data_IF_241607872024
#
_entry.id   IF_241607872024
#
_cell.length_a   1.000
_cell.length_b   1.000
_cell.length_c   1.000
_cell.angle_alpha   90.00
_cell.angle_beta   90.00
_cell.angle_gamma   90.00
#
_symmetry.space_group_name_H-M   'P 1'
#
loop_
_entity.id
_entity.type
_entity.pdbx_description
1 polymer ?
#
# COMPACT_ATOMS: atom_id res chain seq x y z
N UNK A 1 8.16 -21.30 -9.25
CA UNK A 1 8.96 -21.56 -7.83
C UNK A 1 7.87 -20.84 -6.74
N UNK A 2 7.92 -21.34 -4.97
CA UNK A 2 7.31 -20.39 -3.86
C UNK A 2 8.78 -20.07 -3.57
N UNK A 3 8.49 -18.59 -3.11
CA UNK A 3 9.74 -18.38 -2.01
C UNK A 3 8.63 -17.84 -0.57
N UNK A 4 9.44 -18.44 0.39
CA UNK A 4 8.83 -18.23 1.71
C UNK A 4 9.83 -17.73 2.97
N UNK A 5 9.55 -16.74 3.34
CA UNK A 5 10.48 -16.19 4.35
C UNK A 5 10.31 -16.89 5.90
N UNK A 6 11.70 -17.31 6.19
CA UNK A 6 11.59 -18.39 7.21
C UNK A 6 12.02 -16.94 8.32
N UNK A 7 12.24 -15.99 8.40
CA UNK A 7 13.04 -14.77 9.35
C UNK A 7 11.98 -13.86 9.03
N UNK A 8 11.83 -12.39 9.62
CA UNK A 8 11.67 -11.18 9.80
C UNK A 8 9.70 -11.32 8.97
N UNK A 9 9.52 -11.00 8.13
CA UNK A 9 8.15 -11.12 7.59
C UNK A 9 7.59 -13.02 7.91
N UNK A 10 7.70 -13.79 8.59
CA UNK A 10 7.98 -15.27 8.97
C UNK A 10 6.19 -15.84 8.12
N UNK A 11 6.87 -16.75 6.91
CA UNK A 11 5.31 -17.18 6.20
C UNK A 11 4.97 -16.24 5.40
N UNK A 12 6.01 -14.95 5.12
CA UNK A 12 5.16 -13.91 4.03
C UNK A 12 6.12 -15.23 2.45
N UNK A 13 4.87 -15.34 1.48
CA UNK A 13 5.17 -16.42 1.10
C UNK A 13 4.55 -15.90 -0.20
N UNK A 14 5.37 -15.78 -1.42
CA UNK A 14 4.69 -15.67 -3.04
C UNK A 14 5.42 -16.38 -3.94
N UNK A 15 4.63 -17.01 -5.04
CA UNK A 15 4.69 -17.17 -6.22
C UNK A 15 5.86 -16.30 -7.66
N UNK A 16 6.82 -16.98 -7.61
CA UNK A 16 7.85 -16.62 -8.23
C UNK A 16 7.80 -16.88 -9.90
N UNK A 17 7.47 -16.38 -10.83
CA UNK A 17 7.46 -16.75 -12.13
C UNK A 17 8.63 -16.56 -12.78
N UNK A 18 9.43 -15.42 -12.70
CA UNK A 18 10.91 -15.31 -12.78
C UNK A 18 11.89 -15.74 -12.43
N UNK A 19 13.03 -15.79 -12.67
CA UNK A 19 14.57 -15.96 -11.87
C UNK A 19 14.64 -14.48 -11.09
N UNK A 20 14.70 -14.93 -9.92
CA UNK A 20 15.20 -13.88 -8.35
C UNK A 20 16.23 -13.95 -7.75
N UNK A 21 16.86 -13.19 -7.03
CA UNK A 21 18.01 -12.89 -6.34
C UNK A 21 17.16 -12.85 -4.92
N UNK A 22 17.70 -13.91 -3.88
CA UNK A 22 17.14 -13.70 -2.71
C UNK A 22 18.29 -13.35 -1.57
N UNK A 23 17.52 -12.80 -0.98
CA UNK A 23 17.99 -11.90 0.77
C UNK A 23 18.49 -13.15 1.85
N UNK A 24 18.79 -12.98 2.92
CA UNK A 24 19.00 -14.04 4.10
C UNK A 24 17.45 -14.48 4.37
N UNK A 25 17.67 -15.63 5.47
CA UNK A 25 16.59 -16.94 5.52
C UNK A 25 15.23 -16.52 4.44
N UNK A 26 15.12 -16.49 3.19
CA UNK A 26 14.16 -16.83 2.19
C UNK A 26 14.19 -18.03 1.95
N UNK A 27 13.58 -19.07 1.95
CA UNK A 27 13.35 -20.34 1.32
C UNK A 27 13.02 -20.93 -0.07
N UNK A 28 12.74 -21.59 -0.99
CA UNK A 28 12.32 -21.72 -1.99
C UNK A 28 11.50 -23.30 -1.70
N UNK A 29 10.29 -22.93 -1.88
CA UNK A 29 9.75 -24.56 -2.10
C UNK A 29 9.27 -25.45 -3.56
N UNK A 30 9.36 -26.26 -3.66
CA UNK A 30 9.30 -26.74 -5.09
C UNK A 30 7.76 -28.24 -5.06
N UNK A 31 7.36 -28.14 -5.64
CA UNK A 31 6.32 -29.18 -5.59
C UNK A 31 6.71 -30.33 -5.80
N UNK A 32 6.37 -31.33 -5.57
CA UNK A 32 6.99 -33.13 -5.79
C UNK A 32 6.10 -33.39 -6.90
N UNK A 33 5.10 -32.58 -7.39
CA UNK A 33 4.76 -33.16 -8.38
C UNK A 33 4.37 -32.16 -9.36
N UNK A 34 4.11 -31.62 -11.04
CA UNK A 34 3.48 -30.73 -11.69
C UNK A 34 2.33 -30.04 -11.44
N UNK A 35 2.11 -29.70 -10.52
CA UNK A 35 1.02 -28.34 -10.30
C UNK A 35 0.89 -26.86 -10.74
N UNK A 36 -0.35 -26.82 -11.14
CA UNK A 36 -0.85 -25.58 -11.82
C UNK A 36 -0.76 -24.30 -10.73
N UNK A 37 -0.60 -23.28 -11.78
CA UNK A 37 -0.19 -21.89 -11.48
C UNK A 37 -1.38 -21.64 -9.89
N UNK A 38 -2.91 -21.80 -10.24
CA UNK A 38 -3.88 -21.78 -9.49
C UNK A 38 -3.55 -22.45 -8.20
N UNK A 39 -3.35 -23.72 -7.96
CA UNK A 39 -3.66 -24.80 -6.80
C UNK A 39 -1.96 -24.18 -6.28
N UNK A 40 -0.73 -23.53 -6.83
CA UNK A 40 0.35 -23.25 -6.41
C UNK A 40 -0.47 -21.58 -5.18
N UNK A 41 -1.40 -20.93 -5.71
CA UNK A 41 -2.24 -19.27 -5.20
C UNK A 41 -2.58 -20.08 -3.85
N UNK A 42 -3.37 -21.32 -4.06
CA UNK A 42 -4.50 -21.84 -3.30
C UNK A 42 -2.94 -22.31 -1.93
N UNK A 43 -1.82 -22.91 -2.43
CA UNK A 43 -1.20 -23.59 -1.38
C UNK A 43 -0.66 -21.90 -0.52
N UNK A 44 0.06 -21.09 -1.41
CA UNK A 44 0.95 -19.80 -0.62
C UNK A 44 -0.60 -19.60 0.21
N UNK A 45 -1.23 -19.21 -0.43
CA UNK A 45 -2.78 -18.55 0.72
C UNK A 45 -2.36 -19.42 2.32
N UNK A 46 -2.86 -20.82 2.31
CA UNK A 46 -3.18 -21.65 3.44
C UNK A 46 -1.60 -22.04 3.73
N UNK A 47 -0.27 -21.55 3.58
CA UNK A 47 1.13 -21.43 4.22
C UNK A 47 0.66 -20.10 5.13
N UNK A 48 0.80 -19.09 4.47
CA UNK A 48 0.51 -17.45 5.30
C UNK A 48 -0.75 -17.45 6.45
N UNK A 49 -1.59 -18.43 5.92
CA UNK A 49 -2.80 -18.47 7.32
C UNK A 49 -1.91 -19.59 8.46
N UNK A 50 -1.23 -19.84 8.44
CA UNK A 50 -0.32 -20.44 9.41
C UNK A 50 0.83 -19.23 9.94
N UNK A 51 0.46 -18.02 9.70
CA UNK A 51 1.60 -17.23 10.03
C UNK A 51 1.06 -16.77 11.83
N UNK A 52 0.21 -17.30 12.13
CA UNK A 52 -0.28 -16.83 13.88
C UNK A 52 0.81 -18.10 14.86
N UNK A 53 1.18 -18.87 13.82
CA UNK A 53 2.02 -20.16 14.58
C UNK A 53 3.36 -19.47 15.28
N UNK A 54 3.96 -18.40 14.59
CA UNK A 54 4.88 -17.81 14.16
C UNK A 54 5.14 -16.31 15.14
N UNK A 55 6.37 -16.21 15.55
CA UNK A 55 6.55 -14.77 16.18
C UNK A 55 7.54 -13.92 15.84
N UNK A 56 8.48 -12.65 16.12
CA UNK A 56 9.94 -12.30 16.01
C UNK A 56 10.30 -13.72 16.66
N UNK A 57 9.97 -14.14 18.06
CA UNK A 57 11.08 -14.81 18.66
C UNK A 57 11.01 -16.19 18.21
N UNK A 58 9.88 -16.78 17.35
CA UNK A 58 9.75 -18.33 16.78
C UNK A 58 9.20 -17.92 15.68
N UNK A 59 10.51 -17.86 14.93
CA UNK A 59 10.90 -17.97 13.67
C UNK A 59 10.59 -19.21 12.79
N UNK A 60 10.54 -19.68 11.30
CA UNK A 60 10.34 -20.47 10.93
C UNK A 60 11.47 -21.15 10.18
N UNK A 61 12.80 -20.68 10.56
CA UNK A 61 14.18 -21.57 9.75
C UNK A 61 14.54 -22.89 9.86
N UNK A 62 13.64 -23.54 11.16
CA UNK A 62 14.17 -24.63 11.38
C UNK A 62 12.72 -25.78 11.35
N UNK A 63 11.54 -25.29 10.98
CA UNK A 63 10.14 -25.61 11.19
C UNK A 63 9.12 -25.75 10.10
N UNK A 64 9.80 -24.53 9.18
CA UNK A 64 9.14 -24.81 7.85
C UNK A 64 9.26 -26.23 7.08
N UNK A 65 9.73 -27.07 7.37
CA UNK A 65 9.79 -28.45 6.49
C UNK A 65 8.96 -29.19 7.80
N UNK A 66 8.68 -29.20 8.45
CA UNK A 66 7.33 -29.69 9.42
C UNK A 66 6.34 -28.91 8.98
N UNK A 67 6.15 -28.06 8.57
CA UNK A 67 4.49 -27.20 8.14
C UNK A 67 3.55 -27.95 7.48
N UNK A 68 2.78 -28.42 9.15
CA UNK A 68 1.67 -29.47 8.19
C UNK A 68 0.43 -28.39 7.82
N UNK A 69 0.06 -28.47 6.88
CA UNK A 69 -1.20 -28.00 5.71
C UNK A 69 -2.16 -28.69 5.84
N UNK A 70 -3.50 -27.65 6.05
CA UNK A 70 -4.82 -28.50 6.21
C UNK A 70 -5.30 -28.03 4.53
N UNK A 71 -5.17 -29.56 3.52
CA UNK A 71 -5.25 -28.95 2.53
C UNK A 71 -6.42 -29.95 2.08
N UNK A 72 -7.25 -29.71 0.79
CA UNK A 72 -8.57 -30.01 0.48
C UNK A 72 -7.87 -31.97 0.09
N UNK A 73 -8.90 -32.68 0.33
CA UNK A 73 -8.21 -34.33 -0.51
C UNK A 73 -8.78 -35.06 -1.14
N UNK A 74 -8.61 -35.90 -2.30
CA UNK A 74 -9.18 -36.64 -3.33
C UNK A 74 -10.14 -37.53 -2.53
N UNK A 75 -11.66 -37.68 -3.18
CA UNK A 75 -12.24 -38.15 -2.55
C UNK A 75 -13.38 -39.50 -3.42
N UNK A 76 -13.63 -40.35 -3.00
CA UNK A 76 -14.19 -41.69 -3.90
C UNK A 76 -15.43 -41.03 -3.91
N UNK A 77 -16.35 -41.60 -4.72
CA UNK A 77 -17.45 -41.78 -5.30
C UNK A 77 -18.52 -41.53 -3.65
N UNK A 78 -18.04 -42.16 -2.84
CA UNK A 78 -18.92 -42.52 -1.53
C UNK A 78 -18.31 -41.18 -0.69
N UNK A 79 -17.65 -40.20 -1.18
CA UNK A 79 -17.29 -39.06 -0.04
C UNK A 79 -15.77 -39.81 0.53
N UNK A 80 -15.56 -40.09 0.38
CA UNK A 80 -14.57 -40.79 1.49
C UNK A 80 -13.09 -40.73 0.66
N UNK A 81 -12.10 -40.65 1.64
CA UNK A 81 -10.84 -39.87 1.37
C UNK A 81 -9.90 -41.24 0.56
N UNK A 82 -9.62 -40.82 -0.85
CA UNK A 82 -9.07 -41.89 -0.98
C UNK A 82 -7.17 -42.06 -0.38
N UNK A 83 -6.68 -43.46 -0.08
CA UNK A 83 -5.09 -43.07 0.47
C UNK A 83 -4.84 -44.11 -0.51
N UNK A 84 -3.58 -43.70 -0.84
CA UNK A 84 -2.33 -43.77 -1.38
C UNK A 84 -1.56 -44.38 -0.21
N UNK A 85 -1.19 -45.80 -0.78
CA UNK A 85 -0.33 -46.59 0.31
C UNK A 85 1.22 -46.60 0.27
N UNK A 86 1.63 -45.48 -0.90
CA UNK A 86 3.09 -45.03 -0.56
C UNK A 86 3.47 -43.95 0.38
N UNK A 87 1.83 -43.33 0.95
CA UNK A 87 2.07 -42.40 1.93
C UNK A 87 3.15 -41.20 1.56
N UNK A 88 2.92 -40.90 0.10
CA UNK A 88 3.92 -39.71 -0.34
C UNK A 88 4.06 -38.44 -0.23
N UNK A 89 2.10 -38.14 0.27
CA UNK A 89 2.23 -36.62 0.50
C UNK A 89 1.89 -36.75 2.17
N UNK A 90 1.09 -37.11 2.98
CA UNK A 90 0.85 -37.35 4.41
C UNK A 90 1.14 -39.01 5.02
N UNK A 91 1.82 -39.05 6.20
CA UNK A 91 1.51 -40.48 7.37
C UNK A 91 0.13 -40.96 6.95
N UNK A 92 -0.49 -40.47 6.66
CA UNK A 92 -2.44 -41.42 6.66
C UNK A 92 -2.44 -41.70 5.29
N UNK A 93 -1.79 -41.52 4.86
CA UNK A 93 -1.77 -41.95 2.93
C UNK A 93 -3.18 -40.53 2.29
N UNK A 94 -3.06 -39.57 2.92
CA UNK A 94 -3.65 -38.49 1.80
C UNK A 94 -3.51 -38.06 0.59
N UNK A 95 -4.25 -37.71 -0.52
CA UNK A 95 -4.04 -37.64 -1.72
C UNK A 95 -4.43 -35.67 -1.63
N UNK A 96 -3.50 -34.38 -1.84
CA UNK A 96 -3.85 -33.52 -1.93
C UNK A 96 -4.96 -33.32 -3.66
N UNK A 97 -5.97 -32.78 -3.46
CA UNK A 97 -6.84 -32.36 -4.16
C UNK A 97 -6.23 -31.46 -5.28
N UNK A 98 -5.53 -31.59 -5.95
CA UNK A 98 -4.94 -30.47 -6.77
C UNK A 98 -6.01 -29.87 -7.80
N UNK A 99 -6.89 -30.44 -8.17
CA UNK A 99 -7.78 -30.51 -9.56
C UNK A 99 -8.83 -29.33 -8.33
N UNK A 100 -9.43 -30.00 -7.47
CA UNK A 100 -10.58 -29.15 -6.69
C UNK A 100 -9.24 -27.45 -6.46
N UNK A 101 -8.36 -27.52 -5.92
CA UNK A 101 -7.47 -25.76 -5.57
C UNK A 101 -7.48 -25.13 -6.64
N UNK A 102 -7.31 -25.74 -7.96
CA UNK A 102 -7.06 -24.68 -9.07
C UNK A 102 -8.63 -24.44 -9.80
N UNK A 103 -9.44 -25.33 -9.64
CA UNK A 103 -10.79 -25.15 -10.00
C UNK A 103 -11.44 -24.08 -8.70
N UNK A 104 -11.41 -24.34 -7.30
CA UNK A 104 -11.30 -23.19 -6.26
C UNK A 104 -11.15 -21.66 -7.04
N UNK A 105 -9.63 -21.81 -7.12
CA UNK A 105 -9.08 -20.47 -7.35
C UNK A 105 -9.43 -19.70 -8.82
N UNK A 106 -10.16 -20.70 -10.40
CA UNK A 106 -10.64 -20.22 -11.38
C UNK A 106 -11.99 -19.83 -10.77
N UNK A 107 -12.72 -20.68 -10.27
CA UNK A 107 -13.94 -19.89 -9.48
C UNK A 107 -14.25 -19.26 -8.90
N UNK A 108 -13.47 -18.61 -7.91
CA UNK A 108 -13.49 -17.13 -7.70
C UNK A 108 -13.41 -15.96 -8.65
N UNK A 109 -14.57 -14.84 -8.24
CA UNK A 109 -14.73 -13.96 -9.50
C UNK A 109 -13.66 -12.95 -9.60
N UNK A 110 -12.44 -13.24 -10.23
CA UNK A 110 -11.68 -12.22 -10.44
C UNK A 110 -11.97 -11.91 -11.56
N UNK A 111 -11.96 -10.45 -11.82
CA UNK A 111 -12.39 -9.34 -13.20
C UNK A 111 -10.36 -9.15 -13.00
N UNK A 112 -10.03 -9.20 -14.22
CA UNK A 112 -8.62 -8.59 -14.35
C UNK A 112 -8.79 -7.30 -14.32
N UNK A 113 -8.11 -6.09 -13.79
CA UNK A 113 -8.32 -4.99 -13.49
C UNK A 113 -7.67 -4.07 -14.89
N UNK A 114 -8.84 -3.65 -15.61
CA UNK A 114 -7.97 -3.61 -16.90
C UNK A 114 -8.03 -1.80 -17.22
N UNK A 115 -7.12 -1.29 -17.43
CA UNK A 115 -7.37 0.23 -17.96
C UNK A 115 -7.27 0.78 -19.29
N UNK A 116 -7.51 1.61 -19.80
CA UNK A 116 -7.91 2.14 -20.91
C UNK A 116 -6.59 3.23 -21.37
N UNK A 117 -5.48 3.45 -20.04
CA UNK A 117 -4.42 4.26 -20.36
C UNK A 117 -3.51 3.40 -20.77
N UNK A 118 -3.15 3.75 -21.87
CA UNK A 118 -1.66 2.03 -22.16
C UNK A 118 0.05 3.61 -21.85
N UNK A 119 -0.45 4.53 -22.25
CA UNK A 119 0.86 5.62 -22.19
C UNK A 119 0.40 7.06 -21.79
N UNK A 120 1.14 7.16 -20.38
CA UNK A 120 1.62 8.53 -19.76
C UNK A 120 1.60 9.36 -20.43
N UNK A 121 1.43 10.54 -19.88
CA UNK A 121 1.65 11.93 -20.38
C UNK A 121 2.93 11.89 -20.07
N UNK A 122 4.47 12.95 -20.95
CA UNK A 122 5.54 12.66 -20.69
C UNK A 122 6.00 13.99 -19.66
N UNK A 123 6.64 13.20 -19.02
CA UNK A 123 7.51 14.54 -18.11
C UNK A 123 8.76 15.13 -18.27
N UNK A 124 8.61 16.31 -18.83
CA UNK A 124 9.92 17.38 -19.06
C UNK A 124 10.38 17.75 -17.55
N UNK A 125 10.86 17.16 -16.58
CA UNK A 125 11.75 17.87 -15.35
C UNK A 125 12.40 19.27 -15.69
N UNK A 126 13.20 19.33 -16.54
CA UNK A 126 14.05 20.09 -17.01
C UNK A 126 13.37 21.54 -17.09
N UNK A 127 11.94 21.18 -17.09
CA UNK A 127 11.11 22.64 -17.32
C UNK A 127 10.15 23.30 -15.99
N UNK A 128 10.35 21.76 -15.02
CA UNK A 128 10.17 22.49 -13.63
C UNK A 128 10.36 23.98 -13.15
N UNK A 129 9.90 24.39 -12.30
CA UNK A 129 10.39 25.04 -11.17
C UNK A 129 10.83 24.55 -9.58
N UNK A 130 11.00 25.37 -8.86
CA UNK A 130 11.10 25.85 -7.19
C UNK A 130 10.12 26.15 -6.65
N UNK A 131 9.42 25.43 -5.47
CA UNK A 131 8.61 26.13 -4.69
C UNK A 131 8.53 25.49 -2.96
N UNK A 132 8.92 26.34 -2.40
CA UNK A 132 8.60 25.97 -1.04
C UNK A 132 7.28 25.64 -0.25
N UNK A 133 6.98 24.80 0.17
CA UNK A 133 5.63 23.82 -0.21
C UNK A 133 4.94 24.53 0.84
N UNK A 134 5.85 24.96 1.81
CA UNK A 134 4.51 26.06 2.73
C UNK A 134 3.81 27.08 1.97
N UNK A 135 4.02 28.06 0.92
CA UNK A 135 3.48 28.82 -0.18
C UNK A 135 2.52 28.03 -0.55
N UNK A 136 2.52 26.81 -0.90
CA UNK A 136 1.28 25.77 -1.62
C UNK A 136 0.22 25.79 -1.23
N UNK A 137 0.34 25.65 0.20
CA UNK A 137 -1.19 25.66 1.33
C UNK A 137 -1.54 26.48 1.89
N UNK A 138 -2.74 26.07 2.45
CA UNK A 138 -3.55 26.56 3.02
C UNK A 138 -3.89 26.77 4.80
N UNK A 139 -3.22 25.48 5.26
CA UNK A 139 -2.79 24.97 6.61
C UNK A 139 -2.28 23.52 6.82
N UNK A 140 -1.68 24.14 7.77
CA UNK A 140 -0.63 22.63 8.19
C UNK A 140 -0.77 22.79 9.87
N UNK A 141 -1.39 21.64 10.45
CA UNK A 141 -1.47 21.78 12.13
C UNK A 141 -1.32 19.83 12.22
N UNK A 142 -1.38 20.09 13.82
CA UNK A 142 -0.90 18.37 14.42
C UNK A 142 -2.15 18.12 14.15
N UNK A 143 -2.70 16.71 14.21
CA UNK A 143 -4.14 15.96 13.89
C UNK A 143 -4.43 16.11 16.27
N UNK A 144 -5.58 15.57 16.11
CA UNK A 144 -5.87 14.93 17.31
C UNK A 144 -5.88 13.70 17.10
N UNK A 145 -4.87 13.44 18.47
CA UNK A 145 -4.27 11.69 18.49
C UNK A 145 -5.15 11.16 18.91
N UNK A 146 -5.61 9.98 18.91
CA UNK A 146 -6.63 8.98 19.47
C UNK A 146 -5.45 7.48 19.80
N UNK A 147 -5.30 7.07 21.11
CA UNK A 147 -4.98 6.12 21.08
C UNK A 147 -5.88 4.42 21.10
N UNK A 148 -5.38 3.48 20.36
CA UNK A 148 -5.99 2.22 19.64
C UNK A 148 -6.77 1.99 21.02
N UNK A 149 -6.49 2.08 22.51
CA UNK A 149 -7.87 1.66 23.65
C UNK A 149 -8.60 2.35 23.75
N UNK A 150 -8.76 3.54 23.17
CA UNK A 150 -9.99 4.71 23.11
C UNK A 150 -10.94 3.97 21.81
N UNK A 151 -10.49 3.22 20.63
CA UNK A 151 -11.47 3.09 19.93
C UNK A 151 -11.85 1.60 19.72
N UNK A 152 -12.97 1.38 18.85
CA UNK A 152 -13.40 -0.09 18.62
C UNK A 152 -13.46 -0.31 17.00
N UNK A 153 -12.54 -1.31 17.07
CA UNK A 153 -11.82 -2.10 16.16
C UNK A 153 -13.15 -2.44 14.95
N UNK A 154 -13.80 -2.67 13.95
CA UNK A 154 -13.70 -3.24 12.81
C UNK A 154 -13.03 -3.64 11.93
N UNK A 155 -13.77 -5.52 11.72
CA UNK A 155 -13.11 -5.48 10.68
C UNK A 155 -13.38 -5.20 8.93
N UNK A 156 -14.55 -4.76 8.71
CA UNK A 156 -15.09 -4.58 7.40
C UNK A 156 -15.30 -3.19 7.34
N UNK A 157 -15.00 -2.62 6.19
CA UNK A 157 -15.33 -0.80 5.66
C UNK A 157 -16.65 -0.59 5.82
N UNK A 158 -17.46 0.29 6.22
CA UNK A 158 -18.93 0.18 6.27
C UNK A 158 -19.17 2.15 5.80
N UNK A 159 -20.00 2.24 5.53
CA UNK A 159 -20.81 3.86 5.77
C UNK A 159 -20.45 4.21 7.38
N UNK A 160 -20.61 3.59 8.42
CA UNK A 160 -20.37 4.23 10.03
C UNK A 160 -18.92 3.97 10.13
N UNK A 161 -17.81 3.56 9.40
CA UNK A 161 -16.71 3.33 9.82
C UNK A 161 -15.99 4.73 9.46
N UNK A 162 -14.20 4.70 9.98
CA UNK A 162 -13.33 5.54 10.17
C UNK A 162 -11.97 5.18 9.58
N UNK A 163 -11.31 5.68 9.03
CA UNK A 163 -9.80 4.93 8.90
C UNK A 163 -9.27 5.62 10.13
N UNK A 164 -8.19 4.81 10.80
CA UNK A 164 -7.15 4.94 11.44
C UNK A 164 -6.48 5.33 11.43
N UNK A 165 -5.48 6.44 11.01
CA UNK A 165 -4.32 6.95 9.96
C UNK A 165 -3.39 6.96 11.11
N UNK A 166 -2.14 6.30 10.94
CA UNK A 166 -0.78 6.19 11.51
C UNK A 166 0.30 6.38 10.84
N UNK A 167 1.51 6.56 11.51
CA UNK A 167 2.99 6.47 10.79
C UNK A 167 3.29 5.23 10.34
N UNK A 168 2.34 4.21 9.59
CA UNK A 168 2.56 3.35 9.10
C UNK A 168 2.95 3.73 7.50
N UNK A 169 3.80 3.01 7.11
CA UNK A 169 3.94 2.94 5.66
C UNK A 169 3.13 2.19 4.84
N UNK A 170 2.04 1.40 4.87
CA UNK A 170 0.74 0.25 4.65
C UNK A 170 -0.18 0.53 4.88
N UNK A 171 -0.88 0.40 3.69
CA UNK A 171 -2.58 0.94 3.42
C UNK A 171 -2.67 1.89 3.27
N UNK A 172 -2.04 2.80 2.69
CA UNK A 172 -2.30 4.51 2.95
C UNK A 172 -2.24 4.94 4.26
N UNK A 173 -1.38 4.55 4.87
CA UNK A 173 -1.27 4.99 6.66
C UNK A 173 -2.17 4.53 7.19
N UNK A 174 -3.31 3.68 6.49
CA UNK A 174 -4.21 3.18 7.49
C UNK A 174 -4.16 1.87 8.28
N UNK A 175 -3.67 2.20 9.68
CA UNK A 175 -3.73 0.87 10.63
C UNK A 175 -4.82 -0.15 10.73
N UNK A 176 -5.94 0.51 10.77
CA UNK A 176 -7.35 0.02 11.25
C UNK A 176 -8.04 0.39 10.48
N UNK A 177 -9.54 -0.12 10.20
CA UNK A 177 -10.57 0.66 10.41
C UNK A 177 -12.12 0.71 11.87
N UNK A 178 -12.01 1.65 12.04
CA UNK A 178 -12.57 1.68 13.49
C UNK A 178 -14.59 2.28 13.25
N UNK A 179 -15.51 2.05 14.66
CA UNK A 179 -16.79 2.55 14.15
C UNK A 179 -16.14 3.99 14.45
N UNK A 180 -17.63 4.61 13.74
CA UNK A 180 -17.37 5.93 14.00
C UNK A 180 -18.55 6.35 15.57
N UNK A 181 -18.51 5.48 16.39
CA UNK A 181 -19.17 5.89 17.14
C UNK A 181 -18.94 6.53 18.54
N UNK A 182 -19.39 7.45 19.25
CA UNK A 182 -18.42 8.14 20.33
C UNK A 182 -16.77 9.13 19.89
N UNK A 183 -16.30 9.43 19.06
CA UNK A 183 -15.25 9.56 18.24
C UNK A 183 -15.58 11.40 18.42
N UNK A 184 -14.96 11.87 19.16
CA UNK A 184 -15.10 13.22 19.34
C UNK A 184 -14.62 14.52 18.12
N UNK A 185 -13.64 14.11 17.74
CA UNK A 185 -12.78 14.74 16.45
C UNK A 185 -12.32 13.89 15.01
N UNK A 186 -13.34 14.45 14.41
CA UNK A 186 -13.25 13.75 12.94
C UNK A 186 -12.65 14.34 12.14
N UNK A 187 -11.57 14.57 11.40
CA UNK A 187 -10.45 15.01 10.51
C UNK A 187 -11.53 14.77 9.07
N UNK A 188 -11.59 16.13 8.21
CA UNK A 188 -12.20 15.73 7.12
C UNK A 188 -11.41 15.21 6.39
N UNK A 189 -11.64 14.54 5.36
CA UNK A 189 -11.17 13.99 4.01
C UNK A 189 -10.91 15.02 3.25
N UNK A 190 -10.36 15.17 1.92
CA UNK A 190 -9.14 15.60 0.84
C UNK A 190 -8.13 16.31 1.80
N UNK A 191 -7.33 15.64 2.29
CA UNK A 191 -5.87 15.68 3.06
C UNK A 191 -4.90 15.36 2.67
N UNK A 192 -4.02 15.76 2.77
CA UNK A 192 -2.43 14.94 3.09
C UNK A 192 -2.17 14.71 4.64
N UNK A 193 -1.58 13.33 4.95
CA UNK A 193 -1.55 13.39 6.22
C UNK A 193 0.24 12.76 5.93
N UNK A 194 0.72 13.07 7.56
CA UNK A 194 2.18 13.30 6.95
C UNK A 194 2.40 12.65 8.95
N UNK A 195 3.60 11.27 8.80
CA UNK A 195 4.16 11.10 9.94
C UNK A 195 5.15 11.45 10.37
N UNK A 196 5.29 12.18 11.30
CA UNK A 196 6.34 13.16 11.81
C UNK A 196 8.00 12.69 11.69
N UNK A 197 7.85 11.16 12.15
CA UNK A 197 8.72 10.81 12.63
C UNK A 197 9.60 9.83 11.46
N UNK A 198 8.23 9.46 10.67
CA UNK A 198 8.80 8.06 9.47
C UNK A 198 8.53 8.70 8.31
N UNK A 199 8.18 10.65 8.36
CA UNK A 199 8.35 11.12 6.95
C UNK A 199 7.08 10.51 5.82
N UNK A 200 6.43 9.71 5.81
CA UNK A 200 5.52 8.83 5.46
C UNK A 200 4.37 10.32 4.74
N UNK A 201 4.58 10.18 3.87
CA UNK A 201 2.99 11.08 3.36
C UNK A 201 2.12 10.37 2.65
N UNK A 202 0.67 10.79 2.96
CA UNK A 202 -0.41 9.63 1.87
C UNK A 202 -1.18 11.26 2.29
N UNK A 203 -2.00 10.78 1.07
CA UNK A 203 -3.76 11.24 0.32
C UNK A 203 -4.74 10.93 1.09
N UNK A 204 -5.49 11.43 1.85
CA UNK A 204 -7.13 10.71 2.26
C UNK A 204 -7.80 11.32 1.68
N UNK A 205 -8.90 10.91 1.22
CA UNK A 205 -9.77 11.29 0.34
C UNK A 205 -11.34 11.32 1.48
N UNK A 206 -11.43 10.25 2.35
CA UNK A 206 -12.43 10.64 3.50
C UNK A 206 -12.48 11.06 3.87
N UNK A 207 -12.93 10.55 5.12
CA UNK A 207 -12.83 11.20 6.53
C UNK A 207 -12.06 10.07 7.23
N UNK A 208 -11.22 10.91 8.41
CA UNK A 208 -10.39 10.09 8.85
C UNK A 208 -10.15 10.30 10.58
N UNK A 209 -9.56 9.88 11.67
CA UNK A 209 -8.92 10.18 12.57
C UNK A 209 -7.55 9.50 12.45
N UNK A 210 -6.81 9.97 13.55
CA UNK A 210 -5.51 9.58 13.59
C UNK A 210 -4.82 8.89 14.98
N UNK A 211 -3.88 8.23 14.57
CA UNK A 211 -2.74 8.29 16.10
C UNK A 211 -1.86 9.52 16.38
N UNK A 212 -0.86 9.40 17.03
CA UNK A 212 0.20 10.62 17.64
C UNK A 212 0.92 10.53 16.22
N UNK A 213 1.46 11.68 16.52
CA UNK A 213 2.57 12.19 15.80
C UNK A 213 2.02 12.50 14.19
N UNK A 214 0.57 12.67 14.08
CA UNK A 214 0.44 12.89 12.73
C UNK A 214 0.04 14.12 12.84
N UNK A 215 0.66 14.96 11.21
CA UNK A 215 0.27 15.85 10.74
C UNK A 215 -0.50 16.07 9.77
N UNK A 216 -1.54 17.13 9.26
CA UNK A 216 -2.60 17.39 8.50
C UNK A 216 -1.84 18.88 7.72
N UNK A 217 -2.39 18.41 6.54
CA UNK A 217 -1.38 19.80 5.10
C UNK A 217 -3.10 19.48 4.36
N UNK A 218 -3.69 20.90 4.21
CA UNK A 218 -5.24 21.66 3.72
C UNK A 218 -4.26 22.31 2.44
N UNK A 219 -4.92 22.10 1.15
CA UNK A 219 -4.79 22.87 0.47
C UNK A 219 -6.34 23.29 -0.23
N UNK A 220 -5.82 24.60 -1.44
CA UNK A 220 -7.09 24.65 -2.39
C UNK A 220 -6.94 23.81 -3.47
N UNK A 221 -5.82 23.44 -4.08
CA UNK A 221 -5.61 22.87 -5.16
C UNK A 221 -5.55 21.37 -5.19
N UNK A 222 -6.04 21.15 -3.80
CA UNK A 222 -5.90 19.69 -3.35
C UNK A 222 -7.46 18.73 -3.70
N UNK A 223 -7.11 17.79 -4.51
CA UNK A 223 -7.66 16.84 -5.41
C UNK A 223 -7.29 15.46 -4.96
N UNK A 224 -7.95 14.30 -5.42
CA UNK A 224 -7.19 12.90 -5.67
C UNK A 224 -5.80 13.29 -6.30
N UNK A 225 -6.03 13.48 -7.62
CA UNK A 225 -4.94 13.37 -8.29
C UNK A 225 -3.79 14.32 -8.06
N UNK A 226 -3.85 15.64 -7.92
CA UNK A 226 -3.04 16.45 -6.93
C UNK A 226 -2.08 15.97 -5.90
N UNK A 227 -3.28 15.43 -4.96
CA UNK A 227 -2.69 14.77 -4.07
C UNK A 227 -1.85 13.55 -4.05
N UNK A 228 -2.55 12.88 -4.76
CA UNK A 228 -1.28 11.76 -5.38
C UNK A 228 0.15 12.10 -5.93
N UNK A 229 -0.16 13.16 -7.02
CA UNK A 229 1.19 13.50 -7.39
C UNK A 229 2.06 14.61 -6.15
N UNK A 230 1.40 15.43 -5.27
CA UNK A 230 2.86 15.89 -4.65
C UNK A 230 2.78 14.97 -3.41
N UNK A 231 2.05 13.77 -2.91
CA UNK A 231 2.32 12.82 -1.86
C UNK A 231 3.78 12.19 -2.77
N UNK A 232 3.75 11.88 -3.74
CA UNK A 232 4.57 11.29 -4.23
C UNK A 232 6.22 12.14 -4.18
N UNK A 233 6.12 13.46 -4.53
CA UNK A 233 7.14 13.85 -4.33
C UNK A 233 7.38 14.29 -2.79
N UNK A 234 6.76 14.54 -1.55
CA UNK A 234 7.15 15.28 -0.65
C UNK A 234 7.91 12.89 0.00
N UNK A 235 7.72 11.93 -0.45
CA UNK A 235 7.91 10.57 -0.15
C UNK A 235 8.85 10.36 -0.79
N UNK A 236 9.35 11.29 -1.80
CA UNK A 236 11.23 11.19 -2.54
C UNK A 236 11.83 11.86 -1.32
N UNK A 237 11.66 12.86 -0.43
CA UNK A 237 12.05 13.60 0.44
C UNK A 237 12.79 12.65 1.45
N UNK A 238 11.77 11.59 1.56
CA UNK A 238 11.84 10.75 2.91
C UNK A 238 13.14 10.18 3.52
N UNK A 239 14.49 10.23 2.73
CA UNK A 239 15.47 9.94 2.56
C UNK A 239 16.32 11.03 3.54
N UNK A 240 15.66 12.11 3.88
CA UNK A 240 16.49 13.29 4.47
C UNK A 240 15.71 13.34 6.21
N UNK A 241 15.04 12.49 6.11
CA UNK A 241 14.15 12.28 7.73
C UNK A 241 15.00 10.85 8.64
N UNK A 242 14.85 11.09 9.76
CA UNK A 242 14.36 9.90 10.31
C UNK A 242 14.02 9.78 11.65
N UNK A 243 14.44 9.10 12.94
CA UNK A 243 13.77 9.51 14.51
C UNK A 243 14.88 10.54 15.03
N UNK A 244 15.82 10.91 14.60
CA UNK A 244 16.44 11.79 15.30
C UNK A 244 16.80 13.11 14.21
N UNK A 245 15.59 13.11 13.17
CA UNK A 245 15.36 14.24 12.45
C UNK A 245 14.59 13.86 11.97
N UNK A 246 13.19 14.32 12.84
CA UNK A 246 11.80 14.39 12.22
C UNK A 246 11.10 15.48 11.01
N UNK A 247 10.28 14.77 10.44
CA UNK A 247 9.54 15.46 9.34
C UNK A 247 8.68 16.61 10.12
N UNK A 248 9.23 17.36 11.14
CA UNK A 248 8.01 18.47 11.60
C UNK A 248 7.67 19.53 11.10
N UNK A 249 6.56 20.08 10.88
CA UNK A 249 6.07 21.15 10.22
C UNK A 249 6.57 22.48 9.88
N UNK A 250 7.64 22.92 10.24
CA UNK A 250 8.01 23.85 9.55
C UNK A 250 9.41 23.55 8.81
N UNK A 251 10.20 22.20 8.98
CA UNK A 251 10.56 21.21 7.63
C UNK A 251 9.43 20.68 6.75
N UNK A 252 8.39 20.53 6.98
CA UNK A 252 7.42 20.14 6.05
C UNK A 252 6.98 21.69 5.34
N UNK A 253 6.83 22.90 5.93
CA UNK A 253 6.71 23.97 5.01
C UNK A 253 7.86 24.52 4.19
N UNK A 254 8.98 24.26 4.43
CA UNK A 254 10.18 24.57 3.89
C UNK A 254 10.84 24.04 3.16
N UNK A 255 9.86 22.77 2.85
CA UNK A 255 10.58 21.37 2.04
C UNK A 255 10.35 22.50 0.28
N UNK A 256 11.23 22.34 -0.12
CA UNK A 256 11.65 22.72 -1.72
C UNK A 256 10.74 21.31 -2.39
N UNK A 257 10.17 21.81 -3.73
CA UNK A 257 9.20 20.45 -4.73
C UNK A 257 9.65 21.26 -5.66
N UNK A 258 10.06 20.28 -6.73
CA UNK A 258 10.12 20.89 -8.63
C UNK A 258 8.50 20.08 -8.97
N UNK A 259 8.05 21.56 -9.52
CA UNK A 259 6.55 21.07 -10.14
C UNK A 259 6.49 21.58 -11.51
N UNK A 260 5.76 21.37 -12.10
CA UNK A 260 5.49 21.51 -13.47
C UNK A 260 5.06 22.93 -13.17
N UNK A 261 4.98 23.78 -13.90
CA UNK A 261 4.23 25.57 -14.22
C UNK A 261 3.61 26.00 -15.42
N UNK A 262 2.58 26.73 -15.17
CA UNK A 262 2.05 26.70 -15.83
C UNK A 262 2.62 28.17 -17.36
N UNK A 263 2.22 27.52 -18.51
CA UNK A 263 2.70 28.49 -19.39
C UNK A 263 1.47 28.33 -20.62
N UNK A 264 2.02 29.73 -21.49
CA UNK A 264 1.32 30.06 -22.34
C UNK A 264 1.24 29.69 -23.76
N UNK A 265 0.42 29.93 -24.67
CA UNK A 265 0.73 28.73 -26.16
C UNK A 265 2.18 29.18 -26.52
N UNK A 266 2.52 29.91 -26.06
CA UNK A 266 3.99 30.35 -27.15
C UNK A 266 5.03 29.43 -26.32
N UNK A 267 4.44 28.85 -25.24
CA UNK A 267 5.50 27.85 -24.07
C UNK A 267 6.40 29.01 -22.85
N UNK A 268 6.10 29.93 -22.89
CA UNK A 268 6.81 31.24 -21.98
C UNK A 268 5.86 30.84 -20.70
N UNK A 269 6.69 30.96 -19.21
CA UNK A 269 5.60 31.04 -18.48
C UNK A 269 4.74 32.05 -17.90
N UNK A 270 3.90 31.58 -17.42
CA UNK A 270 2.73 32.42 -17.11
C UNK A 270 2.95 32.92 -15.71
N UNK A 271 3.04 34.53 -15.38
CA UNK A 271 3.43 34.89 -14.28
C UNK A 271 2.83 35.58 -13.81
N UNK A 272 2.49 35.37 -12.03
CA UNK A 272 1.97 36.25 -10.98
C UNK A 272 2.41 37.02 -10.24
N UNK A 273 1.97 38.39 -11.01
CA UNK A 273 2.78 39.70 -10.49
C UNK A 273 2.85 39.42 -8.90
N UNK A 274 1.64 39.26 -8.13
CA UNK A 274 1.74 39.12 -6.60
C UNK A 274 2.65 38.08 -6.03
N UNK A 275 3.60 37.50 -6.96
CA UNK A 275 4.29 36.47 -6.38
C UNK A 275 4.02 35.39 -5.17
N UNK A 276 2.63 35.36 -5.56
CA UNK A 276 1.76 34.12 -4.08
C UNK A 276 3.10 32.63 -3.99
N UNK A 277 3.30 32.50 -5.03
CA UNK A 277 3.53 31.05 -5.01
C UNK A 277 5.38 30.76 -5.35
N UNK A 278 5.66 31.86 -5.59
CA UNK A 278 7.18 31.18 -5.42
C UNK A 278 7.84 33.03 -6.13
N UNK A 279 9.30 33.59 -5.97
CA UNK A 279 9.45 35.00 -5.47
C UNK A 279 9.75 35.47 -7.16
N UNK A 280 10.04 34.31 -7.80
CA UNK A 280 9.71 34.89 -9.28
C UNK A 280 8.16 34.55 -10.13
N UNK A 281 7.34 35.05 -9.31
CA UNK A 281 6.27 34.79 -10.00
C UNK A 281 5.41 33.39 -10.77
N UNK A 282 6.33 32.39 -10.94
CA UNK A 282 5.61 31.29 -11.10
C UNK A 282 4.89 30.81 -10.50
N UNK A 283 3.89 29.82 -11.44
CA UNK A 283 2.53 29.73 -10.96
C UNK A 283 2.44 27.78 -11.42
N UNK A 284 2.68 27.00 -10.22
CA UNK A 284 1.96 25.58 -10.70
C UNK A 284 1.15 25.22 -10.92
N UNK A 285 1.31 24.19 -12.15
CA UNK A 285 0.81 23.61 -13.12
C UNK A 285 -0.45 22.62 -12.41
N UNK A 286 -1.07 22.95 -11.49
CA UNK A 286 -1.92 21.96 -11.63
C UNK A 286 -2.76 21.16 -12.19
N UNK A 287 -3.16 21.87 -13.02
CA UNK A 287 -4.48 21.05 -14.26
C UNK A 287 -3.37 20.18 -15.06
N UNK A 288 -1.78 20.44 -15.18
CA UNK A 288 -0.92 19.27 -15.41
C UNK A 288 -0.54 18.53 -14.54
N UNK A 289 -0.57 18.38 -13.14
CA UNK A 289 -0.16 17.09 -12.44
C UNK A 289 -2.09 16.25 -12.37
N UNK A 290 -2.85 16.67 -12.32
CA UNK A 290 -4.08 15.95 -12.51
C UNK A 290 -4.07 14.99 -13.68
N UNK A 291 -4.02 15.88 -14.86
CA UNK A 291 -4.20 14.85 -15.95
C UNK A 291 -3.13 13.88 -16.35
N UNK A 292 -2.06 14.13 -15.70
CA UNK A 292 -0.70 13.52 -15.76
C UNK A 292 -1.19 12.06 -14.81
N UNK A 293 -1.61 12.65 -13.46
CA UNK A 293 -1.88 11.39 -12.68
C UNK A 293 -3.39 10.17 -13.54
N UNK A 294 -4.51 11.24 -14.06
CA UNK A 294 -5.53 10.87 -15.12
C UNK A 294 -4.59 9.93 -16.14
N UNK A 295 -3.40 10.17 -16.66
CA UNK A 295 -3.17 9.74 -17.60
C UNK A 295 -2.40 8.39 -17.95
N UNK A 296 -1.79 7.84 -16.53
CA UNK A 296 -1.30 7.10 -15.95
C UNK A 296 -1.82 5.46 -16.02
N UNK A 297 -1.44 4.32 -16.18
CA UNK A 297 -2.15 3.25 -15.93
C UNK A 297 -3.02 3.06 -14.80
N UNK A 298 -4.56 2.37 -15.23
CA UNK A 298 -5.07 2.78 -13.70
C UNK A 298 -5.88 3.82 -13.69
N UNK A 299 -5.03 5.24 -13.91
CA UNK A 299 -5.43 6.31 -13.18
C UNK A 299 -7.17 6.56 -13.75
N UNK A 300 -7.66 5.64 -14.93
CA UNK A 300 -9.33 6.08 -14.39
C UNK A 300 -10.00 5.19 -13.92
N UNK A 301 -9.17 4.45 -12.69
CA UNK A 301 -9.74 4.15 -11.82
C UNK A 301 -9.54 4.58 -10.13
N UNK A 302 -9.21 5.47 -10.25
CA UNK A 302 -8.88 6.27 -9.03
C UNK A 302 -10.04 7.37 -8.65
#
# INVERSE_FOLDING_TARGET
MISVAGGGSVLSTFIQPEPFYSGRDLYTLEAKDNISFEAKMFIITIIKANKYKYSYGRQANKTLPYLELMLPVVKDDKNAPIIDKTCKYSDEGYVPDWQFMENYIKSLHYKPLTTKHTTALKLNKDRWQEFEFGRLIKSIYKAHAYTKDDLTEQNVKLDSTLRYITRTAEDNGCELIVKNKAISYVEEGNAITIGDTTATCFYQEEKFVTGDHMIVVRANWLNTYTGLFIVTLLNNEQYRYSYGRAFLMDRVKETVLKLPICRNNDGLPIIDEAKRFSDEGFIPDWQFMEDYIKSLPYGDRI
#
